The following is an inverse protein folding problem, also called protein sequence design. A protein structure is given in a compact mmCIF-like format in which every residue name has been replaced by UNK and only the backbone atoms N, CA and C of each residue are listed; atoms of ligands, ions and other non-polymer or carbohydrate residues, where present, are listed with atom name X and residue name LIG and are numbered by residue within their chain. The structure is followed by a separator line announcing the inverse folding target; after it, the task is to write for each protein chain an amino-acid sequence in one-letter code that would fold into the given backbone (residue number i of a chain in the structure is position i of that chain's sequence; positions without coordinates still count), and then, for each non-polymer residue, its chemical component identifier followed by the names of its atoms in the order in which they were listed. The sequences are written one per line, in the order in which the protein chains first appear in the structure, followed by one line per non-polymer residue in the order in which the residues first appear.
data_IF_212970854402
#
_entry.id   IF_212970854402
#
_cell.length_a   1.000
_cell.length_b   1.000
_cell.length_c   1.000
_cell.angle_alpha   90.00
_cell.angle_beta   90.00
_cell.angle_gamma   90.00
#
_symmetry.space_group_name_H-M   'P 1'
#
loop_
_entity.id
_entity.type
_entity.pdbx_description
1 polymer ?
#
# COMPACT_ATOMS: atom_id res chain seq x y z
N UNK A 1 -31.18 13.52 7.62
CA UNK A 1 -29.74 13.89 7.24
C UNK A 1 -29.11 13.06 6.28
N UNK A 2 -28.48 12.90 5.13
CA UNK A 2 -27.98 12.69 4.59
C UNK A 2 -26.44 12.58 4.82
N UNK A 3 -25.10 11.00 4.11
CA UNK A 3 -23.90 11.06 5.11
C UNK A 3 -23.27 12.63 4.04
N UNK A 4 -24.14 12.68 3.16
CA UNK A 4 -23.30 14.27 2.34
C UNK A 4 -23.72 15.19 3.09
N UNK A 5 -24.72 15.63 3.66
CA UNK A 5 -25.03 16.61 4.69
C UNK A 5 -24.49 16.80 5.63
N UNK A 6 -23.89 15.97 6.41
CA UNK A 6 -23.25 15.95 7.61
C UNK A 6 -21.74 15.99 6.98
N UNK A 7 -21.13 15.31 6.08
CA UNK A 7 -19.67 15.46 5.41
C UNK A 7 -19.77 17.60 4.78
N UNK A 8 -20.56 17.22 4.57
CA UNK A 8 -20.87 19.06 3.79
C UNK A 8 -20.17 20.14 5.23
N UNK A 9 -21.74 19.92 6.04
CA UNK A 9 -21.36 20.64 7.23
C UNK A 9 -20.31 20.59 8.02
N UNK A 10 -19.71 19.24 8.05
CA UNK A 10 -18.62 19.13 8.56
C UNK A 10 -17.46 19.82 8.29
N UNK A 11 -16.86 19.74 7.01
CA UNK A 11 -15.97 20.51 6.27
C UNK A 11 -16.54 22.67 6.11
N UNK A 12 -17.36 22.79 6.25
CA UNK A 12 -18.08 23.92 6.09
C UNK A 12 -17.36 24.58 7.50
N UNK A 13 -17.65 23.90 8.66
CA UNK A 13 -17.65 24.41 10.16
C UNK A 13 -16.46 24.31 10.29
N UNK A 14 -15.04 23.03 10.40
CA UNK A 14 -13.93 22.74 10.54
C UNK A 14 -13.14 23.26 9.91
N UNK A 15 -13.07 23.18 8.50
CA UNK A 15 -12.26 23.91 7.38
C UNK A 15 -12.51 25.00 6.80
N UNK A 16 -13.92 25.57 7.29
CA UNK A 16 -14.18 27.30 6.65
C UNK A 16 -14.06 27.23 4.90
N UNK A 17 -14.61 25.44 4.54
CA UNK A 17 -14.10 26.03 2.87
C UNK A 17 -15.73 24.66 2.43
N UNK A 18 -15.24 24.71 1.02
CA UNK A 18 -16.22 23.48 0.26
C UNK A 18 -15.79 22.06 0.18
N UNK A 19 -16.57 21.11 0.04
CA UNK A 19 -16.07 20.25 -0.34
C UNK A 19 -15.02 19.58 -1.32
N UNK A 20 -15.33 20.85 -2.93
CA UNK A 20 -14.51 20.90 -3.21
C UNK A 20 -12.67 21.39 -3.59
N UNK A 21 -12.58 22.72 -2.81
CA UNK A 21 -11.43 22.78 -2.27
C UNK A 21 -10.62 21.32 -0.56
N UNK A 22 -11.59 21.11 0.16
CA UNK A 22 -11.11 20.34 0.80
C UNK A 22 -10.66 18.88 -0.38
N UNK A 23 -11.10 18.22 -0.76
CA UNK A 23 -10.78 17.09 -1.61
C UNK A 23 -9.41 17.55 -2.54
N UNK A 24 -9.69 18.35 -3.38
CA UNK A 24 -8.05 18.83 -3.66
C UNK A 24 -7.13 18.77 -2.75
N UNK A 25 -7.02 20.01 -1.57
CA UNK A 25 -6.16 19.83 -0.44
C UNK A 25 -6.01 18.48 0.02
N UNK A 26 -6.77 17.81 -0.11
CA UNK A 26 -6.49 16.09 0.23
C UNK A 26 -5.71 15.35 -0.70
N UNK A 27 -5.99 15.48 -2.00
CA UNK A 27 -4.92 14.34 -2.68
C UNK A 27 -3.99 15.49 -2.77
N UNK A 28 -3.63 17.26 -2.78
CA UNK A 28 -2.41 17.18 -2.96
C UNK A 28 -1.07 17.25 -1.64
N UNK A 29 -1.87 16.12 -0.64
CA UNK A 29 -1.04 16.17 0.90
C UNK A 29 -0.75 14.70 1.16
N UNK A 30 -0.20 14.50 0.38
CA UNK A 30 -0.08 12.49 0.79
C UNK A 30 0.14 11.94 1.94
N UNK A 31 1.16 13.28 2.95
CA UNK A 31 1.02 12.58 4.07
C UNK A 31 -0.36 12.65 5.00
N UNK A 32 -1.65 13.78 4.62
CA UNK A 32 -2.86 14.00 4.95
C UNK A 32 -3.68 13.03 4.69
N UNK A 33 -3.32 11.99 3.81
CA UNK A 33 -3.94 10.92 3.42
C UNK A 33 -3.15 9.20 3.75
N UNK A 34 -2.21 9.94 4.06
CA UNK A 34 -1.38 8.60 4.45
C UNK A 34 -2.50 8.55 6.58
N UNK A 35 -2.15 9.42 7.10
CA UNK A 35 -3.07 9.79 8.35
C UNK A 35 -4.67 9.13 8.13
N UNK A 36 -5.46 9.73 7.42
CA UNK A 36 -6.20 9.46 7.35
C UNK A 36 -6.76 7.93 6.67
N UNK A 37 -6.15 7.54 5.93
CA UNK A 37 -6.18 6.17 5.63
C UNK A 37 -5.50 5.31 6.72
N UNK A 38 -4.69 5.61 8.11
CA UNK A 38 -4.27 5.19 9.22
C UNK A 38 -5.83 4.93 10.07
N UNK A 39 -6.11 6.20 10.19
CA UNK A 39 -7.66 6.38 11.18
C UNK A 39 -8.64 5.17 10.54
N UNK A 40 -8.93 5.13 8.77
CA UNK A 40 -9.51 4.51 8.41
C UNK A 40 -9.78 2.86 8.79
N UNK A 41 -8.46 2.33 8.92
CA UNK A 41 -7.73 1.43 9.05
C UNK A 41 -8.23 0.57 10.17
N UNK A 42 -7.56 1.91 11.05
CA UNK A 42 -8.15 1.47 12.91
C UNK A 42 -9.92 1.42 12.66
N UNK A 43 -10.75 2.45 12.33
CA UNK A 43 -12.17 2.12 12.52
C UNK A 43 -12.38 0.46 11.96
N UNK A 44 -12.10 0.30 11.19
CA UNK A 44 -12.40 -0.86 10.18
C UNK A 44 -12.00 -1.95 10.95
N UNK A 45 -10.95 -2.35 11.89
CA UNK A 45 -10.23 -3.26 12.59
C UNK A 45 -11.28 -3.40 13.83
N UNK A 46 -12.12 -2.02 14.54
CA UNK A 46 -12.41 -2.07 15.19
C UNK A 46 -13.97 -2.85 14.96
N UNK A 47 -14.43 -2.46 14.13
CA UNK A 47 -15.86 -2.87 13.58
C UNK A 47 -15.76 -4.23 13.52
N UNK A 48 -14.73 -4.85 12.65
CA UNK A 48 -14.70 -6.24 12.64
C UNK A 48 -14.36 -7.00 13.70
N UNK A 49 -13.53 -6.73 15.10
CA UNK A 49 -13.08 -7.29 16.28
C UNK A 49 -14.48 -7.19 16.67
N UNK A 50 -15.37 -6.03 16.99
CA UNK A 50 -16.71 -5.92 17.50
C UNK A 50 -17.72 -6.84 16.89
N UNK A 51 -18.07 -6.41 15.62
CA UNK A 51 -19.08 -7.03 14.50
C UNK A 51 -19.09 -8.47 14.02
N UNK A 52 -18.10 -9.33 13.81
CA UNK A 52 -17.41 -10.29 13.46
C UNK A 52 -17.26 -11.23 14.11
N UNK A 53 -16.28 -11.03 15.16
CA UNK A 53 -15.32 -11.41 16.34
C UNK A 53 -16.36 -11.32 18.21
N UNK A 54 -16.99 -10.45 17.91
CA UNK A 54 -17.88 -10.18 19.49
C UNK A 54 -16.90 -9.68 20.53
N UNK A 55 -15.27 -8.94 20.20
CA UNK A 55 -14.96 -8.51 20.78
C UNK A 55 -14.99 -7.14 21.80
N UNK A 56 -15.15 -7.34 22.75
CA UNK A 56 -15.31 -5.95 23.33
C UNK A 56 -14.11 -4.75 23.34
N UNK A 57 -14.12 -3.71 22.65
CA UNK A 57 -12.89 -3.01 21.85
C UNK A 57 -13.47 -1.22 22.26
N UNK A 58 -11.83 -0.49 22.92
CA UNK A 58 -12.07 0.55 23.13
C UNK A 58 -10.92 0.95 22.54
N UNK A 59 -10.70 2.31 22.32
CA UNK A 59 -9.56 3.06 21.80
C UNK A 59 -9.03 3.94 22.73
N UNK A 60 -7.62 3.76 22.57
CA UNK A 60 -6.85 4.61 23.50
C UNK A 60 -6.80 5.69 22.76
N UNK A 61 -6.85 6.85 23.63
CA UNK A 61 -6.62 8.39 23.24
C UNK A 61 -5.23 8.64 22.98
N UNK A 62 -4.80 9.42 22.21
CA UNK A 62 -3.49 9.71 21.76
C UNK A 62 -3.29 10.93 22.96
N UNK A 63 -4.21 11.78 23.14
CA UNK A 63 -4.33 12.36 24.23
C UNK A 63 -4.38 12.33 25.52
N UNK A 64 -3.60 11.67 26.37
CA UNK A 64 -4.37 11.14 28.01
C UNK A 64 -4.54 12.41 28.84
N UNK A 65 -5.31 11.96 29.12
CA UNK A 65 -5.80 12.91 31.08
C UNK A 65 -4.99 12.37 32.37
N UNK A 66 -3.59 12.93 32.70
CA UNK A 66 -3.30 12.54 33.92
C UNK A 66 -2.03 11.62 33.19
N UNK A 67 -1.87 10.78 34.11
CA UNK A 67 -0.35 9.85 34.11
C UNK A 67 -0.96 8.54 33.48
N UNK A 68 -0.54 8.51 32.21
CA UNK A 68 0.18 7.33 31.02
C UNK A 68 0.37 5.82 31.72
N UNK A 69 -0.10 4.69 32.47
CA UNK A 69 0.62 3.94 32.45
C UNK A 69 1.68 3.31 31.35
N UNK A 70 2.62 2.86 32.14
CA UNK A 70 4.17 2.61 30.67
C UNK A 70 3.39 0.71 30.55
N UNK A 71 2.42 0.39 30.80
CA UNK A 71 2.06 -0.60 29.72
C UNK A 71 0.63 -0.61 28.31
N UNK A 72 0.24 0.97 28.53
CA UNK A 72 -0.62 1.33 27.43
C UNK A 72 0.01 2.16 26.24
N UNK A 73 0.81 1.13 25.48
CA UNK A 73 1.14 1.76 23.99
C UNK A 73 0.60 0.86 23.08
N UNK A 74 -0.60 1.24 22.86
CA UNK A 74 -1.25 0.78 21.63
C UNK A 74 -2.47 1.54 21.31
N UNK A 75 -3.27 1.31 20.55
CA UNK A 75 -4.43 1.74 19.51
C UNK A 75 -5.74 1.09 20.35
N UNK A 76 -5.68 0.11 20.43
CA UNK A 76 -7.32 0.03 21.57
C UNK A 76 -6.65 -1.19 22.47
N UNK A 77 -7.69 -1.36 23.85
CA UNK A 77 -7.85 -2.74 24.44
C UNK A 77 -9.02 -3.14 23.67
N UNK A 78 -8.74 -4.55 23.72
CA UNK A 78 -9.62 -5.45 23.45
C UNK A 78 -9.78 -6.50 24.14
N UNK A 79 -10.68 -6.99 24.64
CA UNK A 79 -11.01 -8.42 25.55
C UNK A 79 -12.67 -9.44 24.92
N UNK A 80 -12.04 -10.45 25.52
CA UNK A 80 -13.93 -11.52 25.51
C UNK A 80 -14.72 -10.78 26.28
N UNK A 81 -16.05 -10.67 26.08
CA UNK A 81 -16.94 -10.47 26.81
C UNK A 81 -17.06 -10.97 28.17
N UNK A 82 -16.46 -12.61 28.11
CA UNK A 82 -16.41 -13.32 29.37
C UNK A 82 -15.33 -13.54 29.53
N UNK A 83 -14.25 -12.49 29.38
CA UNK A 83 -12.78 -12.39 29.96
C UNK A 83 -12.56 -11.63 30.77
N UNK A 84 -11.76 -11.35 32.24
CA UNK A 84 -11.51 -9.95 32.86
C UNK A 84 -10.19 -9.51 32.00
N UNK A 85 -9.84 -10.32 31.02
CA UNK A 85 -8.20 -9.65 30.71
C UNK A 85 -8.36 -8.54 29.77
N UNK A 86 -8.08 -7.90 29.85
CA UNK A 86 -7.80 -6.51 28.51
C UNK A 86 -6.50 -6.97 28.13
N UNK A 87 -6.27 -6.91 26.66
CA UNK A 87 -5.31 -6.80 25.71
C UNK A 87 -5.11 -5.45 24.89
N UNK A 88 -3.54 -4.99 24.87
CA UNK A 88 -3.27 -4.12 24.01
C UNK A 88 -3.23 -4.26 22.70
N UNK A 89 -3.43 -3.53 22.19
CA UNK A 89 -3.04 -4.16 20.19
C UNK A 89 -2.79 -2.48 19.69
N UNK A 90 -1.58 -2.73 18.93
CA UNK A 90 -0.98 -1.46 17.91
C UNK A 90 -1.90 -2.10 16.89
N UNK A 91 -2.00 -1.07 15.94
CA UNK A 91 -2.48 -1.65 14.43
C UNK A 91 -1.80 -0.74 13.40
N UNK A 92 -1.04 -1.21 13.43
CA UNK A 92 0.28 -0.80 12.13
C UNK A 92 -0.48 -1.40 10.64
N UNK A 93 -1.30 -0.07 9.95
CA UNK A 93 -1.10 -0.38 7.91
C UNK A 93 0.33 -1.23 8.05
N UNK A 94 -0.01 -2.24 6.90
CA UNK A 94 1.05 -2.04 6.07
C UNK A 94 1.16 -1.64 5.17
N UNK A 95 2.29 -1.25 5.05
CA UNK A 95 2.95 -0.34 4.11
C UNK A 95 3.84 -1.02 3.56
N UNK A 96 3.34 -1.91 1.57
CA UNK A 96 4.14 -2.25 1.13
C UNK A 96 4.39 -1.49 0.50
N UNK A 97 5.34 -1.02 -0.19
CA UNK A 97 5.96 -0.02 -1.50
C UNK A 97 6.18 -1.62 -2.22
N UNK A 98 6.28 -2.65 -1.98
CA UNK A 98 7.54 -3.91 -2.65
C UNK A 98 7.05 -3.60 -4.18
N UNK A 99 6.26 -3.69 -4.21
CA UNK A 99 5.73 -3.66 -6.27
C UNK A 99 6.46 -2.61 -6.54
N UNK A 100 6.44 -1.42 -6.44
CA UNK A 100 7.33 -0.57 -6.64
C UNK A 100 9.06 -0.72 -6.53
N UNK A 101 9.26 -0.87 -5.46
CA UNK A 101 10.83 -1.58 -4.91
C UNK A 101 11.17 -2.90 -6.00
N UNK A 102 10.13 -3.57 -6.36
CA UNK A 102 11.01 -4.40 -7.25
C UNK A 102 10.34 -4.23 -8.90
N UNK A 103 9.35 -3.26 -8.79
CA UNK A 103 9.44 -2.78 -10.20
C UNK A 103 7.85 -3.85 -11.24
N UNK A 104 7.10 -4.16 -9.99
CA UNK A 104 6.18 -5.03 -10.74
C UNK A 104 5.22 -4.26 -11.78
N UNK A 105 5.42 -3.08 -12.09
CA UNK A 105 4.67 -2.60 -13.33
C UNK A 105 5.62 -2.50 -14.60
N UNK A 106 6.71 -2.74 -14.41
CA UNK A 106 7.16 -3.59 -15.98
C UNK A 106 6.92 -5.66 -16.26
N UNK A 107 6.54 -5.43 -17.20
CA UNK A 107 6.35 -7.11 -17.59
C UNK A 107 7.19 -8.08 -16.90
N UNK A 108 8.52 -8.19 -17.64
CA UNK A 108 9.41 -8.93 -17.74
C UNK A 108 10.20 -9.27 -15.45
N UNK A 109 10.07 -7.96 -14.80
CA UNK A 109 9.93 -7.89 -13.51
C UNK A 109 9.02 -8.65 -12.80
N UNK A 110 7.43 -8.13 -13.20
CA UNK A 110 6.54 -8.91 -12.39
C UNK A 110 6.58 -10.47 -13.03
N UNK A 111 6.59 -11.26 -14.10
CA UNK A 111 6.98 -12.44 -14.48
C UNK A 111 7.72 -13.23 -13.84
N UNK A 112 9.40 -12.45 -13.72
CA UNK A 112 9.77 -12.95 -12.88
C UNK A 112 9.82 -13.44 -11.21
N UNK A 113 9.14 -12.10 -10.59
CA UNK A 113 8.76 -11.87 -9.57
C UNK A 113 7.90 -13.12 -9.16
N UNK A 114 6.89 -13.46 -9.82
CA UNK A 114 5.65 -14.51 -9.80
C UNK A 114 6.57 -16.05 -10.43
N UNK A 115 7.50 -15.97 -11.17
CA UNK A 115 8.08 -17.70 -10.93
C UNK A 115 8.79 -17.77 -9.83
N UNK A 116 9.72 -16.56 -9.24
CA UNK A 116 10.70 -17.00 -8.10
C UNK A 116 9.53 -17.26 -6.96
N UNK A 117 8.28 -16.96 -6.89
CA UNK A 117 7.67 -16.93 -5.79
C UNK A 117 6.33 -18.17 -6.29
N UNK A 118 6.61 -18.96 -7.31
CA UNK A 118 5.60 -19.82 -7.60
C UNK A 118 5.00 -20.95 -6.09
N UNK A 119 5.88 -20.89 -5.52
CA UNK A 119 5.62 -22.50 -4.67
C UNK A 119 4.33 -21.34 -3.53
N UNK A 120 4.62 -20.28 -3.45
CA UNK A 120 3.46 -19.43 -2.49
C UNK A 120 1.96 -19.30 -2.97
N UNK A 121 2.08 -19.06 -4.79
CA UNK A 121 1.17 -18.89 -5.54
C UNK A 121 -0.15 -20.09 -5.70
N UNK A 122 -0.81 -20.43 -5.29
CA UNK A 122 -1.97 -21.52 -5.31
C UNK A 122 -2.68 -21.94 -6.99
N UNK A 123 -2.27 -21.46 -7.27
CA UNK A 123 -2.73 -21.13 -8.82
C UNK A 123 -1.44 -22.21 -9.43
N UNK A 124 -0.31 -21.89 -9.07
CA UNK A 124 0.85 -21.98 -10.03
C UNK A 124 0.83 -24.07 -9.54
N UNK A 125 0.96 -24.13 -10.52
CA UNK A 125 1.31 -25.97 -10.47
C UNK A 125 2.80 -26.12 -10.92
N UNK A 126 3.47 -26.27 -9.80
CA UNK A 126 5.00 -26.60 -9.77
C UNK A 126 5.57 -27.75 -10.77
N UNK A 127 4.87 -28.81 -10.89
CA UNK A 127 5.07 -29.84 -11.94
C UNK A 127 4.93 -29.61 -13.38
N UNK A 128 4.47 -28.71 -13.71
CA UNK A 128 4.10 -28.26 -15.06
C UNK A 128 5.12 -26.96 -15.23
N UNK A 129 4.69 -26.03 -16.35
CA UNK A 129 5.81 -25.37 -17.39
C UNK A 129 5.29 -23.87 -16.41
N UNK A 130 5.67 -23.17 -15.04
CA UNK A 130 5.39 -22.60 -14.50
C UNK A 130 5.91 -21.54 -15.13
N UNK A 131 6.83 -20.69 -16.03
CA UNK A 131 6.83 -19.57 -17.12
C UNK A 131 5.48 -19.58 -17.79
N UNK A 132 5.24 -20.76 -18.53
CA UNK A 132 4.13 -20.52 -19.21
C UNK A 132 2.78 -20.23 -18.62
N UNK A 133 2.90 -20.46 -17.41
CA UNK A 133 1.39 -20.55 -16.59
C UNK A 133 1.42 -19.02 -16.02
N UNK A 134 3.01 -18.25 -15.84
CA UNK A 134 2.29 -17.52 -15.56
C UNK A 134 2.45 -16.23 -16.33
N UNK A 135 3.05 -16.58 -17.70
CA UNK A 135 2.71 -15.26 -18.77
C UNK A 135 1.02 -15.75 -19.30
N UNK A 136 0.68 -16.72 -19.20
CA UNK A 136 -0.73 -17.03 -19.48
C UNK A 136 -1.45 -15.92 -18.91
N UNK A 137 -1.09 -16.37 -17.88
CA UNK A 137 -2.06 -15.64 -16.09
C UNK A 137 -1.92 -14.01 -16.34
N UNK A 138 -0.89 -13.45 -16.88
CA UNK A 138 -0.38 -12.07 -17.43
C UNK A 138 -0.97 -11.52 -18.00
N UNK A 139 -1.38 -12.27 -19.19
CA UNK A 139 -2.15 -11.36 -20.14
C UNK A 139 -3.34 -12.09 -19.54
N UNK A 140 -3.71 -12.86 -19.09
CA UNK A 140 -5.60 -13.15 -19.23
C UNK A 140 -6.11 -12.10 -18.34
N UNK A 141 -5.35 -11.81 -16.97
CA UNK A 141 -5.26 -11.31 -15.95
C UNK A 141 -5.07 -9.21 -16.27
N UNK A 142 -4.10 -9.41 -16.88
CA UNK A 142 -3.42 -8.11 -17.19
C UNK A 142 -2.83 -7.26 -18.31
N UNK A 143 -3.57 -7.55 -19.19
CA UNK A 143 -3.61 -7.78 -20.97
C UNK A 143 -3.11 -6.88 -21.57
N UNK A 144 -3.27 -5.31 -20.79
CA UNK A 144 -2.34 -4.22 -21.09
C UNK A 144 -0.65 -4.16 -21.06
N UNK A 145 -0.50 -5.67 -20.48
CA UNK A 145 0.82 -6.10 -20.67
C UNK A 145 1.41 -6.22 -22.05
N UNK A 146 0.20 -6.85 -22.72
CA UNK A 146 0.64 -7.32 -24.16
C UNK A 146 0.61 -5.87 -25.20
N UNK A 147 0.06 -4.66 -25.15
CA UNK A 147 0.52 -4.00 -25.76
C UNK A 147 0.85 -2.41 -24.84
N UNK A 148 -0.31 -1.93 -24.57
CA UNK A 148 0.00 -0.67 -23.75
C UNK A 148 0.67 -0.36 -22.60
N UNK A 149 1.64 -1.53 -22.20
CA UNK A 149 2.47 -2.10 -21.19
C UNK A 149 4.01 -2.44 -21.49
N UNK A 150 3.44 -2.46 -23.00
CA UNK A 150 5.00 -3.21 -23.57
C UNK A 150 6.35 -2.87 -23.27
N UNK A 151 6.37 -1.57 -23.22
CA UNK A 151 7.02 -0.36 -22.56
C UNK A 151 7.72 -0.32 -21.33
N UNK A 152 9.08 -1.08 -20.82
CA UNK A 152 9.74 -0.45 -19.69
C UNK A 152 9.17 0.73 -18.88
N UNK A 153 9.03 1.18 -17.94
CA UNK A 153 8.84 2.20 -17.01
C UNK A 153 10.29 2.20 -16.26
N UNK A 154 11.21 3.59 -15.51
CA UNK A 154 12.18 3.97 -15.05
C UNK A 154 11.72 5.17 -14.13
N UNK A 155 12.39 5.15 -13.22
CA UNK A 155 12.41 6.64 -12.33
C UNK A 155 12.89 7.64 -12.72
N UNK A 156 12.79 8.91 -12.63
CA UNK A 156 12.94 10.02 -13.10
C UNK A 156 15.02 10.05 -12.99
N UNK A 157 15.18 9.94 -12.03
CA UNK A 157 16.68 9.60 -11.51
C UNK A 157 17.73 8.82 -12.30
N UNK A 158 16.82 7.75 -12.47
CA UNK A 158 17.32 6.57 -13.31
C UNK A 158 17.54 7.27 -14.92
N UNK A 159 16.56 7.12 -15.67
CA UNK A 159 16.46 7.89 -16.67
C UNK A 159 17.78 9.02 -17.11
N UNK A 160 17.73 9.89 -16.17
CA UNK A 160 18.68 10.98 -16.20
C UNK A 160 20.62 10.57 -15.98
N UNK A 161 20.22 9.97 -15.06
CA UNK A 161 21.92 9.06 -14.50
C UNK A 161 22.03 8.31 -15.59
N UNK A 162 21.62 7.50 -16.53
CA UNK A 162 21.42 6.59 -17.15
C UNK A 162 22.46 6.95 -18.51
N UNK A 163 23.89 6.47 -18.72
CA UNK A 163 24.41 6.91 -20.17
C UNK A 163 25.07 5.30 -20.45
N UNK A 164 24.89 5.31 -21.42
CA UNK A 164 25.02 4.33 -22.44
C UNK A 164 25.10 4.27 -23.81
N UNK A 165 26.60 3.36 -24.40
CA UNK A 165 27.16 3.76 -26.08
C UNK A 165 26.49 2.64 -26.53
N UNK A 166 25.64 1.38 -26.31
CA UNK A 166 25.53 0.01 -26.70
C UNK A 166 23.87 0.42 -26.72
N UNK A 167 22.67 0.14 -27.77
CA UNK A 167 22.03 0.28 -28.23
C UNK A 167 21.46 -1.10 -27.40
N UNK A 168 20.65 -1.17 -26.56
CA UNK A 168 20.02 -2.13 -25.84
C UNK A 168 18.27 -1.98 -25.21
N UNK A 169 17.40 -2.92 -25.23
CA UNK A 169 16.18 -2.61 -24.63
C UNK A 169 15.86 -1.83 -23.51
N UNK A 170 16.62 -1.65 -22.67
CA UNK A 170 16.36 -0.31 -21.33
C UNK A 170 17.23 0.75 -22.33
N UNK A 171 17.46 0.62 -22.88
CA UNK A 171 18.21 2.31 -23.76
C UNK A 171 17.15 2.56 -24.80
N UNK A 172 16.82 2.10 -25.45
CA UNK A 172 15.67 2.31 -25.90
C UNK A 172 14.38 2.75 -24.81
N UNK A 173 13.65 2.45 -24.53
CA UNK A 173 13.13 2.82 -22.98
C UNK A 173 13.20 4.22 -22.25
N UNK A 174 14.67 4.12 -21.93
CA UNK A 174 14.89 5.08 -21.41
C UNK A 174 15.02 6.58 -22.08
N UNK A 175 15.37 5.97 -23.15
CA UNK A 175 15.19 7.33 -24.48
C UNK A 175 13.83 7.90 -24.57
N UNK A 176 13.22 6.79 -25.17
CA UNK A 176 11.47 7.21 -24.67
C UNK A 176 10.71 8.07 -23.16
N UNK A 177 11.94 8.25 -22.21
CA UNK A 177 11.71 8.54 -21.10
C UNK A 177 11.99 9.75 -21.31
N UNK A 178 13.24 10.07 -21.76
CA UNK A 178 13.55 11.79 -21.77
C UNK A 178 13.02 12.51 -22.13
N UNK A 179 12.32 12.72 -22.83
CA UNK A 179 10.82 13.97 -23.12
C UNK A 179 10.07 14.89 -21.76
N UNK A 180 9.91 13.61 -20.99
CA UNK A 180 8.82 13.37 -19.67
C UNK A 180 9.70 14.11 -18.36
N UNK A 181 8.49 15.04 -17.94
CA UNK A 181 9.38 15.39 -16.33
C UNK A 181 8.83 14.30 -15.57
N UNK A 182 9.86 14.66 -14.43
CA UNK A 182 9.55 14.02 -13.14
C UNK A 182 7.95 13.21 -12.58
N UNK A 183 7.14 14.66 -12.71
CA UNK A 183 5.82 14.24 -12.16
C UNK A 183 5.28 13.06 -13.12
N UNK A 184 5.58 13.44 -14.80
CA UNK A 184 4.65 12.13 -15.71
C UNK A 184 5.46 11.39 -15.52
N UNK A 185 6.38 10.82 -15.18
CA UNK A 185 6.96 9.87 -15.14
C UNK A 185 6.67 9.23 -13.92
N UNK A 186 6.73 9.49 -12.67
CA UNK A 186 5.79 8.97 -11.47
C UNK A 186 4.25 9.06 -11.59
N UNK A 187 3.44 10.05 -12.50
CA UNK A 187 2.39 9.39 -12.86
C UNK A 187 2.09 8.52 -13.84
N UNK A 188 3.09 8.08 -14.24
CA UNK A 188 3.04 6.88 -15.50
C UNK A 188 3.37 5.63 -14.61
N UNK A 189 4.33 5.67 -13.90
CA UNK A 189 4.33 4.18 -12.65
C UNK A 189 3.47 3.87 -11.89
N UNK A 190 2.81 5.56 -11.23
CA UNK A 190 1.64 5.09 -10.66
C UNK A 190 0.59 4.39 -10.97
N UNK A 191 0.23 4.74 -12.28
CA UNK A 191 -1.06 4.13 -13.12
C UNK A 191 -0.99 2.61 -13.00
N UNK A 192 0.34 2.89 -13.49
CA UNK A 192 0.65 1.32 -13.95
C UNK A 192 0.81 0.51 -12.71
N UNK A 193 1.25 0.72 -11.88
CA UNK A 193 0.90 0.45 -10.51
C UNK A 193 0.04 0.01 -9.62
N UNK A 194 -1.10 1.10 -10.14
CA UNK A 194 -2.73 0.59 -9.78
C UNK A 194 -3.23 -0.34 -10.68
N UNK A 195 -2.97 -0.36 -11.93
CA UNK A 195 -3.35 -1.06 -12.76
C UNK A 195 -2.96 -2.81 -12.05
N UNK A 196 -1.57 -2.92 -12.11
CA UNK A 196 -0.59 -4.30 -10.99
C UNK A 196 -1.87 -4.74 -9.80
N UNK A 197 -1.68 -3.86 -9.27
CA UNK A 197 -2.05 -4.05 -7.97
C UNK A 197 -3.66 -4.10 -7.83
N UNK A 198 -4.37 -4.00 -8.78
CA UNK A 198 -5.95 -4.25 -8.92
C UNK A 198 -5.93 -6.07 -9.12
N UNK A 199 -4.68 -6.77 -9.55
CA UNK A 199 -4.76 -7.77 -9.30
C UNK A 199 -3.46 -9.19 -8.36
N UNK A 200 -2.43 -7.98 -8.10
CA UNK A 200 -1.20 -8.09 -7.87
C UNK A 200 -1.12 -7.97 -6.98
N UNK A 201 -1.46 -8.40 -5.69
CA UNK A 201 -0.66 -7.32 -4.42
C UNK A 201 0.49 -8.08 -3.48
N UNK A 202 1.71 -7.49 -3.25
CA UNK A 202 2.41 -8.18 -2.44
C UNK A 202 3.02 -7.88 -1.30
N UNK A 203 2.51 -8.97 -0.25
CA UNK A 203 2.53 -8.32 1.09
C UNK A 203 4.22 -9.05 1.58
N UNK A 204 5.23 -7.90 1.58
CA UNK A 204 6.93 -8.37 1.88
C UNK A 204 6.31 -7.85 3.48
N UNK A 205 5.42 -8.61 4.00
CA UNK A 205 6.17 -8.27 5.74
C UNK A 205 7.16 -8.68 6.22
N UNK A 206 8.08 -8.14 6.99
CA UNK A 206 9.04 -7.94 8.01
C UNK A 206 8.16 -8.84 9.33
N UNK A 207 7.59 -9.69 9.48
CA UNK A 207 6.91 -9.54 11.22
C UNK A 207 8.46 -9.31 11.66
N UNK A 208 8.38 -8.32 12.38
CA UNK A 208 9.11 -7.75 13.68
C UNK A 208 8.12 -8.40 14.94
N UNK A 209 8.44 -9.83 14.89
CA UNK A 209 7.80 -10.77 16.51
C UNK A 209 9.52 -9.92 17.34
N UNK A 210 9.02 -8.88 17.62
CA UNK A 210 9.83 -8.77 19.02
C UNK A 210 9.25 -8.76 20.36
N UNK A 211 9.27 -9.87 20.93
CA UNK A 211 9.30 -9.53 21.98
C UNK A 211 10.42 -9.02 22.61
N UNK A 212 10.08 -8.16 23.64
CA UNK A 212 11.24 -7.04 24.56
C UNK A 212 11.65 -5.61 23.77
N UNK A 213 12.18 -4.76 23.82
CA UNK A 213 12.18 -4.23 25.02
C UNK A 213 13.08 -4.43 25.77
N UNK A 214 14.42 -3.86 25.04
CA UNK A 214 15.93 -3.48 25.68
C UNK A 214 16.72 -3.18 24.49
N UNK A 215 17.68 -1.75 24.17
CA UNK A 215 18.73 -1.33 23.86
C UNK A 215 18.81 -1.27 22.51
N UNK A 216 19.24 -0.06 21.95
CA UNK A 216 20.33 0.45 20.98
C UNK A 216 20.37 -0.40 19.95
N UNK A 217 20.71 0.88 18.79
CA UNK A 217 20.98 0.61 17.49
C UNK A 217 22.08 -0.18 17.09
N UNK A 218 22.16 -1.05 16.20
CA UNK A 218 22.95 -0.70 15.27
C UNK A 218 22.51 -0.28 14.01
#
# INVERSE_FOLDING_TARGET
MSIFENLTRFVQRVFKTNLEIFLEALKLSPNAQGYVSGSITEILLKKKLEEEYGFEVKRIREKWEGKKHSHHHGDFYFRRPDSPYWYVMESKGVKSNSEKWHRLYNFENLKNFLITHDNKIPWVNGRRDVERQVTEWIYANLPKFQDECSSNLYEYEEVQKYKTKRETEKARAIVALRSYTRDQINDMIEARLNYVTSRVKVLETHFVSGTSGSSERT
#
